data_IF_034370381539
#
_entry.id   IF_034370381539
#
_cell.length_a   1.000
_cell.length_b   1.000
_cell.length_c   1.000
_cell.angle_alpha   90.00
_cell.angle_beta   90.00
_cell.angle_gamma   90.00
#
_symmetry.space_group_name_H-M   'P 1'
#
loop_
_entity.id
_entity.type
_entity.pdbx_description
1 polymer ?
#
# COMPACT_ATOMS: atom_id res chain seq x y z
N UNK A 1 14.68 31.83 -10.47
CA UNK A 1 14.01 31.17 -10.03
C UNK A 1 14.39 30.22 -9.82
N UNK A 2 14.67 30.08 -8.07
CA UNK A 2 14.91 28.44 -7.32
C UNK A 2 14.11 27.66 -7.54
N UNK A 3 15.22 25.96 -7.20
CA UNK A 3 14.63 24.50 -7.39
C UNK A 3 13.42 24.87 -6.43
N UNK A 4 13.27 25.41 -5.07
CA UNK A 4 11.97 25.31 -4.40
C UNK A 4 10.71 26.37 -4.90
N UNK A 5 11.09 27.23 -5.57
CA UNK A 5 9.75 28.04 -6.24
C UNK A 5 9.12 27.03 -7.16
N UNK A 6 10.16 26.50 -8.31
CA UNK A 6 9.32 25.74 -9.05
C UNK A 6 8.79 24.10 -8.61
N UNK A 7 9.37 23.84 -7.33
CA UNK A 7 8.91 22.60 -7.22
C UNK A 7 7.28 23.27 -6.09
N UNK A 8 7.02 24.07 -5.76
CA UNK A 8 6.17 24.72 -5.31
C UNK A 8 4.86 25.27 -6.14
N UNK A 9 5.54 26.03 -7.42
CA UNK A 9 4.07 26.60 -8.57
C UNK A 9 3.79 25.24 -9.05
N UNK A 10 4.82 23.95 -9.33
CA UNK A 10 3.95 22.82 -9.51
C UNK A 10 3.18 21.88 -9.35
N UNK A 11 3.33 22.28 -7.70
CA UNK A 11 2.02 21.62 -7.08
C UNK A 11 1.02 22.04 -6.80
N UNK A 12 1.29 23.59 -6.11
CA UNK A 12 0.06 24.59 -6.56
C UNK A 12 -0.48 24.33 -7.81
N UNK A 13 -0.16 24.39 -9.47
CA UNK A 13 -0.57 23.63 -10.65
C UNK A 13 -1.96 22.66 -10.25
N UNK A 14 -1.13 21.29 -10.00
CA UNK A 14 -1.40 20.22 -9.91
C UNK A 14 -2.48 20.11 -8.56
N UNK A 15 -3.04 21.23 -7.74
CA UNK A 15 -3.99 21.07 -6.72
C UNK A 15 -5.02 21.64 -7.18
N UNK A 16 -4.45 22.85 -8.16
CA UNK A 16 -5.78 23.40 -8.82
C UNK A 16 -6.50 22.86 -9.67
N UNK A 17 -5.57 21.92 -10.44
CA UNK A 17 -6.41 20.53 -11.04
C UNK A 17 -6.71 19.63 -10.49
N UNK A 18 -6.43 19.17 -9.32
CA UNK A 18 -7.55 18.37 -8.78
C UNK A 18 -6.72 17.10 -8.96
N UNK A 19 -5.28 17.14 -9.83
CA UNK A 19 -4.18 15.81 -9.84
C UNK A 19 -3.52 15.56 -8.38
N UNK A 20 -3.68 16.33 -7.24
CA UNK A 20 -3.06 16.30 -6.16
C UNK A 20 -3.26 14.89 -5.50
N UNK A 21 -2.43 13.94 -5.27
CA UNK A 21 -2.27 12.55 -4.36
C UNK A 21 -2.70 12.92 -3.44
N UNK A 22 -3.18 12.26 -2.19
CA UNK A 22 -2.74 11.74 -1.34
C UNK A 22 -2.94 9.97 -0.57
N UNK A 23 -1.93 9.62 -0.02
CA UNK A 23 -1.90 7.99 -0.11
C UNK A 23 -2.87 8.11 1.53
N UNK A 24 -3.69 6.89 1.51
CA UNK A 24 -4.55 6.20 2.51
C UNK A 24 -3.52 5.41 3.14
N UNK A 25 -3.61 5.75 4.79
CA UNK A 25 -3.45 4.05 5.47
C UNK A 25 -4.40 3.64 5.30
N UNK A 26 -4.22 2.06 4.99
CA UNK A 26 -5.03 1.09 5.36
C UNK A 26 -5.01 0.17 5.93
N UNK A 27 -5.81 -1.22 6.44
CA UNK A 27 -5.57 -2.30 6.89
C UNK A 27 -6.14 -3.21 6.04
N UNK A 28 -5.44 -4.61 5.23
CA UNK A 28 -6.12 -5.28 4.68
C UNK A 28 -6.09 -6.22 5.55
N UNK A 29 -7.68 -6.79 5.02
CA UNK A 29 -7.53 -8.10 5.70
C UNK A 29 -8.20 -9.24 4.87
N UNK A 30 -8.04 -10.49 4.73
CA UNK A 30 -8.91 -11.50 3.85
C UNK A 30 -9.65 -11.71 3.61
N UNK A 31 -10.27 -12.15 2.37
CA UNK A 31 -11.87 -11.99 2.00
C UNK A 31 -12.10 -10.73 1.31
N UNK A 32 -11.05 -10.17 0.57
CA UNK A 32 -11.34 -9.19 -0.02
C UNK A 32 -11.84 -7.59 0.78
N UNK A 33 -11.04 -7.34 2.05
CA UNK A 33 -11.77 -6.51 3.20
C UNK A 33 -10.44 -5.24 3.36
N UNK A 34 -10.59 -4.56 4.12
CA UNK A 34 -10.20 -2.86 3.96
C UNK A 34 -10.81 -2.45 5.55
N UNK A 35 -10.08 -1.81 6.40
CA UNK A 35 -10.38 -1.09 7.43
C UNK A 35 -9.54 0.28 7.19
N UNK A 36 -10.19 1.20 7.20
CA UNK A 36 -9.93 2.41 6.80
C UNK A 36 -10.04 3.10 8.34
N UNK A 37 -9.27 4.12 9.37
CA UNK A 37 -10.05 4.73 10.21
C UNK A 37 -10.97 4.30 11.00
N UNK A 38 -11.10 3.04 11.35
CA UNK A 38 -11.79 1.93 12.05
C UNK A 38 -13.10 1.81 11.22
N UNK A 39 -13.35 2.30 10.02
CA UNK A 39 -14.40 1.83 8.85
C UNK A 39 -14.16 0.72 8.10
N UNK A 40 -14.79 -0.52 8.11
CA UNK A 40 -14.96 -2.15 7.24
C UNK A 40 -15.22 -1.12 5.89
N UNK A 41 -14.77 -1.93 4.94
CA UNK A 41 -15.08 -1.35 3.38
C UNK A 41 -14.86 -2.92 3.15
N UNK A 42 -15.69 -3.43 1.25
CA UNK A 42 -15.42 -4.25 0.54
C UNK A 42 -14.41 -3.65 -0.43
N UNK A 43 -13.01 -4.58 -0.13
CA UNK A 43 -11.68 -3.83 -1.27
C UNK A 43 -11.60 -4.76 -2.49
N UNK A 44 -12.09 -3.35 -3.29
CA UNK A 44 -12.51 -3.63 -4.90
C UNK A 44 -11.23 -2.70 -5.35
N UNK A 45 -10.35 -2.23 -5.11
CA UNK A 45 -9.48 -1.56 -5.40
C UNK A 45 -7.88 -2.01 -4.96
N UNK A 46 -7.84 -3.50 -4.80
CA UNK A 46 -6.60 -4.27 -4.67
C UNK A 46 -6.25 -4.94 -5.98
N UNK A 47 -4.90 -5.65 -6.19
CA UNK A 47 -4.34 -5.80 -6.95
C UNK A 47 -4.32 -7.18 -6.97
N UNK A 48 -4.88 -7.89 -5.62
CA UNK A 48 -5.06 -9.31 -4.98
C UNK A 48 -6.12 -9.91 -5.51
N UNK A 49 -6.08 -10.22 -6.73
CA UNK A 49 -7.11 -11.42 -7.74
C UNK A 49 -7.39 -12.24 -6.92
N UNK A 50 -6.37 -13.80 -7.15
CA UNK A 50 -6.50 -14.50 -6.53
C UNK A 50 -7.15 -14.32 -4.86
N UNK A 51 -6.81 -13.79 -4.21
CA UNK A 51 -6.56 -13.60 -2.62
C UNK A 51 -5.50 -14.39 -2.16
N UNK A 52 -4.39 -14.65 -2.97
CA UNK A 52 -2.99 -14.96 -2.40
C UNK A 52 -2.10 -14.14 -1.22
N UNK A 53 -2.85 -12.89 -1.25
CA UNK A 53 -1.41 -12.20 -0.22
C UNK A 53 -1.57 -12.22 1.51
N UNK A 54 -3.06 -13.51 1.85
CA UNK A 54 -3.20 -13.88 3.35
C UNK A 54 -3.60 -15.52 2.93
N UNK A 55 -3.35 -16.23 2.11
CA UNK A 55 -3.32 -17.36 1.62
C UNK A 55 -2.22 -18.50 2.76
N UNK A 56 -2.40 -19.52 3.47
CA UNK A 56 -1.94 -19.86 4.80
C UNK A 56 -0.78 -20.49 4.65
N UNK A 57 -1.05 -21.69 3.11
CA UNK A 57 0.47 -22.19 2.65
C UNK A 57 1.31 -20.91 1.96
N UNK A 58 0.81 -19.78 1.79
CA UNK A 58 2.26 -18.83 1.06
C UNK A 58 2.87 -18.24 2.58
N UNK A 59 1.97 -18.27 3.20
CA UNK A 59 2.42 -17.26 4.67
C UNK A 59 3.65 -18.31 5.76
N UNK A 60 2.98 -19.73 5.59
CA UNK A 60 4.05 -20.58 6.13
C UNK A 60 5.18 -21.17 5.22
N UNK A 61 4.92 -20.97 3.80
CA UNK A 61 6.19 -21.07 3.01
C UNK A 61 7.11 -19.43 3.23
N UNK A 62 6.62 -18.60 3.83
CA UNK A 62 7.76 -17.43 4.04
C UNK A 62 8.42 -17.97 5.26
N UNK A 63 7.51 -17.92 6.53
CA UNK A 63 7.75 -18.66 7.75
C UNK A 63 8.81 -19.16 7.66
N UNK A 64 8.96 -20.60 7.27
CA UNK A 64 9.69 -21.24 6.90
C UNK A 64 10.99 -21.34 5.61
N UNK A 65 10.63 -20.54 5.41
CA UNK A 65 12.22 -20.14 4.21
C UNK A 65 12.91 -18.82 5.08
N UNK A 66 12.73 -18.15 5.94
CA UNK A 66 12.72 -16.99 6.81
C UNK A 66 13.50 -17.78 7.99
N UNK A 67 12.98 -19.15 8.59
CA UNK A 67 13.45 -20.15 9.65
C UNK A 67 14.87 -20.34 9.25
N UNK A 68 14.66 -21.00 8.04
CA UNK A 68 15.87 -21.94 7.60
C UNK A 68 16.93 -20.94 6.68
N UNK A 69 16.82 -19.83 5.98
CA UNK A 69 17.78 -19.17 5.30
C UNK A 69 18.02 -17.90 5.92
N UNK A 70 17.16 -17.29 6.97
CA UNK A 70 17.56 -16.00 7.44
C UNK A 70 16.84 -15.04 6.57
N UNK A 71 16.85 -13.70 6.71
CA UNK A 71 16.00 -12.24 5.96
C UNK A 71 16.77 -11.64 5.15
N UNK A 72 18.36 -11.61 5.73
CA UNK A 72 19.43 -11.02 4.57
C UNK A 72 20.15 -10.75 5.47
N UNK A 73 21.07 -10.16 5.74
CA UNK A 73 22.33 -9.74 5.82
C UNK A 73 22.69 -8.60 6.47
N UNK A 74 21.22 -7.61 6.32
CA UNK A 74 21.05 -5.93 6.63
C UNK A 74 21.96 -5.30 5.64
#
# INVERSE_FOLDING_TARGET
MSWQQRIEDALYQRQQQGLLRRRLAVTVSPHARLTQDGQHFTHFSSNDYLGLSHHPAVIDAWCKGAQHWGTGAG
#
